data_IF_907281539495
#
_entry.id   IF_907281539495
#
_cell.length_a   1.000
_cell.length_b   1.000
_cell.length_c   1.000
_cell.angle_alpha   90.00
_cell.angle_beta   90.00
_cell.angle_gamma   90.00
#
_symmetry.space_group_name_H-M   'P 1'
#
loop_
_entity.id
_entity.type
_entity.pdbx_description
1 polymer ?
#
# COMPACT_ATOMS: atom_id res chain seq x y z
N UNK A 1 -7.90 -18.23 1.21
CA UNK A 1 -7.70 -18.92 -0.13
C UNK A 1 -7.57 -17.77 -1.15
N UNK A 2 -6.97 -17.46 -1.82
CA UNK A 2 -6.41 -16.18 -2.72
C UNK A 2 -6.70 -16.68 -4.16
N UNK A 3 -8.11 -16.19 -4.95
CA UNK A 3 -8.14 -16.68 -6.22
C UNK A 3 -8.21 -15.56 -7.34
N UNK A 4 -7.02 -15.37 -8.44
CA UNK A 4 -7.25 -14.22 -9.14
C UNK A 4 -7.65 -14.51 -10.70
N UNK A 5 -8.61 -14.06 -11.20
CA UNK A 5 -9.37 -14.21 -12.67
C UNK A 5 -8.72 -13.36 -13.32
N UNK A 6 -8.66 -13.82 -14.41
CA UNK A 6 -7.88 -13.05 -15.66
C UNK A 6 -8.82 -13.14 -16.66
N UNK A 7 -8.83 -12.17 -17.50
CA UNK A 7 -9.36 -12.47 -18.78
C UNK A 7 -9.18 -11.38 -19.50
N UNK A 8 -9.88 -11.16 -21.35
CA UNK A 8 -9.96 -10.25 -21.72
C UNK A 8 -11.11 -9.22 -21.64
N UNK A 9 -10.50 -7.51 -21.34
CA UNK A 9 -11.70 -6.81 -20.84
C UNK A 9 -13.06 -6.63 -22.32
N UNK A 10 -12.23 -6.70 -23.69
CA UNK A 10 -13.28 -6.37 -24.68
C UNK A 10 -13.82 -7.37 -25.01
N UNK A 11 -13.82 -9.09 -24.73
CA UNK A 11 -14.15 -9.90 -24.94
C UNK A 11 -14.92 -11.00 -23.95
N UNK A 12 -14.68 -10.46 -22.78
CA UNK A 12 -14.64 -10.67 -21.02
C UNK A 12 -14.01 -12.66 -20.95
N UNK A 13 -13.08 -12.56 -22.33
CA UNK A 13 -12.63 -14.22 -22.48
C UNK A 13 -11.46 -14.37 -21.30
N UNK A 14 -12.00 -15.85 -20.84
CA UNK A 14 -10.96 -16.00 -19.90
C UNK A 14 -9.59 -16.14 -20.53
N UNK A 15 -8.27 -16.06 -19.80
CA UNK A 15 -6.90 -15.97 -20.51
C UNK A 15 -6.66 -17.47 -19.24
N UNK A 16 -6.25 -18.24 -20.37
CA UNK A 16 -5.75 -19.60 -19.97
C UNK A 16 -4.22 -19.58 -20.23
N UNK A 17 -3.95 -20.37 -18.84
CA UNK A 17 -2.18 -20.60 -18.83
C UNK A 17 -1.52 -19.53 -18.75
N UNK A 18 -1.71 -18.77 -18.23
CA UNK A 18 -1.22 -17.73 -18.25
C UNK A 18 -0.77 -17.36 -16.16
N UNK A 19 0.45 -17.16 -16.45
CA UNK A 19 1.10 -17.35 -15.39
C UNK A 19 0.60 -16.06 -13.87
N UNK A 20 0.83 -16.14 -13.21
CA UNK A 20 0.39 -14.98 -12.00
C UNK A 20 0.84 -15.30 -10.69
N UNK A 21 1.47 -14.44 -10.23
CA UNK A 21 2.74 -14.22 -9.08
C UNK A 21 2.08 -13.05 -8.45
N UNK A 22 1.88 -13.33 -6.76
CA UNK A 22 1.67 -12.64 -5.64
C UNK A 22 2.90 -12.17 -5.26
N UNK A 23 2.48 -10.74 -5.43
CA UNK A 23 4.17 -10.04 -4.21
C UNK A 23 3.73 -9.91 -3.25
N UNK A 24 4.51 -10.32 -2.30
CA UNK A 24 3.12 -9.67 -0.90
C UNK A 24 3.81 -8.70 0.14
N UNK A 25 2.88 -7.90 0.70
CA UNK A 25 3.47 -6.81 1.03
C UNK A 25 4.36 -6.83 2.41
N UNK A 26 3.90 -7.87 3.23
CA UNK A 26 5.01 -8.38 4.60
C UNK A 26 6.22 -8.16 4.34
N UNK A 27 6.64 -8.89 3.31
CA UNK A 27 7.84 -9.46 3.63
C UNK A 27 8.55 -9.10 2.31
N UNK A 28 7.86 -8.60 0.87
CA UNK A 28 8.31 -8.52 -0.38
C UNK A 28 8.36 -10.01 -1.35
N UNK A 29 8.36 -10.45 -0.76
CA UNK A 29 8.64 -12.44 -1.19
C UNK A 29 7.45 -12.19 -2.41
N UNK A 30 7.42 -12.92 -3.40
CA UNK A 30 6.89 -13.54 -4.24
C UNK A 30 6.97 -14.81 -4.41
N UNK A 31 5.11 -15.07 -4.43
CA UNK A 31 4.80 -16.76 -4.65
C UNK A 31 5.35 -17.27 -5.78
N UNK A 32 5.75 -18.74 -5.92
CA UNK A 32 5.63 -19.01 -6.72
C UNK A 32 4.45 -19.09 -8.59
N UNK A 33 4.65 -18.99 -9.86
CA UNK A 33 3.61 -18.55 -10.64
C UNK A 33 2.72 -20.07 -10.90
N UNK A 34 1.84 -19.62 -10.71
CA UNK A 34 0.48 -19.93 -11.09
C UNK A 34 0.14 -19.88 -12.21
N UNK A 35 -0.14 -21.27 -12.82
CA UNK A 35 -1.41 -20.81 -14.11
C UNK A 35 -2.24 -21.04 -13.95
N UNK A 36 -3.19 -19.52 -14.82
CA UNK A 36 -4.73 -19.70 -14.96
C UNK A 36 -5.34 -21.07 -15.49
N UNK A 37 -6.56 -21.84 -15.24
CA UNK A 37 -6.97 -22.70 -15.75
C UNK A 37 -7.87 -22.37 -17.02
N UNK A 38 -8.55 -23.04 -17.27
CA UNK A 38 -9.57 -22.94 -18.30
C UNK A 38 -10.84 -21.66 -18.21
N UNK A 39 -10.93 -21.85 -16.82
CA UNK A 39 -11.83 -20.54 -16.66
C UNK A 39 -11.19 -19.31 -16.31
N UNK A 40 -9.97 -19.05 -16.34
CA UNK A 40 -8.83 -17.95 -16.36
C UNK A 40 -8.44 -17.79 -14.74
N UNK A 41 -8.24 -18.67 -14.05
CA UNK A 41 -8.44 -18.62 -12.51
C UNK A 41 -7.21 -18.98 -12.36
N UNK A 42 -6.12 -18.68 -11.38
CA UNK A 42 -5.09 -19.08 -10.90
C UNK A 42 -5.79 -18.92 -9.30
N UNK A 43 -5.17 -19.91 -8.52
CA UNK A 43 -5.63 -20.10 -7.06
C UNK A 43 -3.86 -20.39 -5.92
N UNK A 44 -4.25 -19.48 -5.20
CA UNK A 44 -3.41 -19.67 -4.15
C UNK A 44 -3.89 -19.73 -3.03
N UNK A 45 -3.03 -21.00 -2.43
CA UNK A 45 -4.02 -21.63 -0.46
C UNK A 45 -2.99 -20.25 0.39
N UNK A 46 -3.31 -19.36 0.66
CA UNK A 46 -3.11 -18.16 0.98
C UNK A 46 -4.01 -17.68 2.06
N UNK A 47 -3.62 -16.98 3.17
CA UNK A 47 -4.70 -16.47 4.21
C UNK A 47 -4.80 -14.84 3.33
N UNK A 48 -6.33 -14.52 4.07
CA UNK A 48 -6.06 -12.96 3.05
C UNK A 48 -4.89 -11.85 3.94
N UNK A 49 -4.03 -11.13 2.96
CA UNK A 49 -3.35 -10.16 3.14
C UNK A 49 -3.21 -9.54 2.21
N UNK A 50 -2.43 -8.17 1.59
CA UNK A 50 -2.32 -7.50 1.05
C UNK A 50 -0.73 -7.24 0.17
N UNK A 51 -1.10 -7.10 -1.06
CA UNK A 51 0.06 -7.14 -2.05
C UNK A 51 -0.43 -6.45 -3.19
N UNK A 52 0.74 -7.09 -4.33
CA UNK A 52 0.30 -6.75 -5.68
C UNK A 52 0.23 -8.43 -6.54
N UNK A 53 -0.82 -8.31 -7.72
CA UNK A 53 -0.22 -9.71 -8.51
C UNK A 53 -0.17 -9.22 -9.85
N UNK A 54 1.31 -10.17 -10.11
CA UNK A 54 1.54 -10.10 -11.47
C UNK A 54 0.97 -10.80 -12.38
N UNK A 55 0.57 -9.79 -13.48
CA UNK A 55 0.16 -11.00 -14.70
C UNK A 55 0.93 -10.85 -15.89
N UNK A 56 2.06 -12.07 -15.80
CA UNK A 56 2.88 -12.01 -16.87
C UNK A 56 3.72 -11.31 -16.96
N UNK A 57 4.45 -11.20 -15.23
CA UNK A 57 5.46 -10.12 -15.07
C UNK A 57 5.53 -9.17 -14.74
N UNK A 58 3.91 -8.67 -14.97
CA UNK A 58 3.63 -7.30 -15.22
C UNK A 58 2.94 -6.92 -14.00
N UNK A 59 2.71 -5.73 -13.07
CA UNK A 59 2.17 -5.43 -12.01
C UNK A 59 0.41 -5.09 -12.66
N UNK A 60 -0.51 -5.63 -12.12
CA UNK A 60 -2.17 -5.43 -12.60
C UNK A 60 -2.70 -5.34 -11.66
N UNK A 61 -2.63 -5.50 -10.34
CA UNK A 61 -3.48 -4.93 -8.91
C UNK A 61 -2.51 -4.69 -7.76
N UNK A 62 -2.69 -3.73 -7.04
CA UNK A 62 -1.97 -3.57 -5.69
C UNK A 62 -3.42 -3.04 -4.66
N UNK A 63 -3.34 -3.90 -3.80
CA UNK A 63 -4.26 -3.86 -2.60
C UNK A 63 -4.02 -4.83 -1.99
N UNK A 64 -5.47 -5.34 -1.23
CA UNK A 64 -5.63 -6.30 -0.29
C UNK A 64 -6.17 -7.88 -1.51
N UNK A 65 -5.40 -8.66 -0.79
CA UNK A 65 -5.13 -9.52 -1.52
C UNK A 65 -6.33 -11.04 -0.45
N UNK A 66 -7.96 -10.93 -1.14
CA UNK A 66 -8.67 -11.96 0.07
C UNK A 66 -9.74 -11.94 -1.64
N UNK A 67 -10.42 -12.63 -1.27
CA UNK A 67 -11.69 -13.89 -1.79
C UNK A 67 -10.72 -14.17 -3.85
N UNK A 68 -11.61 -13.69 -4.05
CA UNK A 68 -11.76 -13.80 -6.15
C UNK A 68 -11.15 -12.18 -6.42
N UNK A 69 -10.22 -11.77 -7.03
CA UNK A 69 -9.79 -10.23 -7.58
C UNK A 69 -9.76 -10.42 -9.22
N UNK A 70 -10.40 -9.89 -9.51
CA UNK A 70 -11.03 -9.85 -11.41
C UNK A 70 -9.49 -8.66 -11.94
N UNK A 71 -8.96 -9.52 -12.75
CA UNK A 71 -8.04 -8.99 -13.64
C UNK A 71 -8.11 -9.04 -15.37
N UNK A 72 -8.71 -7.81 -15.36
CA UNK A 72 -9.03 -7.53 -17.12
C UNK A 72 -7.72 -6.70 -17.77
N UNK A 73 -7.45 -7.25 -19.02
CA UNK A 73 -6.70 -6.81 -19.59
C UNK A 73 -6.95 -6.68 -21.33
N UNK A 74 -6.41 -5.57 -21.68
CA UNK A 74 -6.78 -5.06 -22.90
C UNK A 74 -5.86 -5.64 -23.91
N UNK A 75 -5.04 -5.83 -23.32
CA UNK A 75 -4.19 -6.55 -24.33
C UNK A 75 -3.16 -7.36 -23.56
N UNK A 76 -2.30 -8.54 -24.22
CA UNK A 76 -1.38 -9.90 -23.57
C UNK A 76 -0.14 -9.11 -23.48
N UNK A 77 0.22 -8.21 -24.22
CA UNK A 77 1.52 -7.26 -24.39
C UNK A 77 1.21 -5.82 -23.53
N UNK A 78 0.27 -5.51 -22.86
CA UNK A 78 0.43 -4.64 -22.34
C UNK A 78 1.47 -4.48 -21.34
N UNK A 79 2.56 -3.29 -21.53
CA UNK A 79 3.77 -3.27 -20.65
C UNK A 79 3.11 -2.34 -19.45
N UNK A 80 3.51 -2.16 -18.41
CA UNK A 80 3.42 -1.35 -16.99
C UNK A 80 2.42 -0.27 -17.74
N UNK A 81 1.28 0.06 -17.49
CA UNK A 81 0.66 1.70 -17.56
C UNK A 81 0.93 1.95 -16.41
N UNK A 82 1.95 3.05 -16.11
CA UNK A 82 2.22 4.15 -15.39
C UNK A 82 0.31 4.30 -14.53
N UNK A 83 0.33 4.04 -13.20
CA UNK A 83 -0.41 4.12 -12.53
C UNK A 83 -0.70 5.50 -12.11
N UNK A 84 -0.25 6.97 -13.01
CA UNK A 84 -0.94 7.84 -12.83
C UNK A 84 -2.35 8.54 -12.61
N UNK A 85 -2.54 7.99 -11.29
CA UNK A 85 -3.57 8.98 -10.88
C UNK A 85 -3.52 9.54 -10.69
N UNK A 86 -4.66 10.80 -11.16
CA UNK A 86 -4.61 12.71 -10.83
C UNK A 86 -6.41 12.55 -9.81
N UNK A 87 -7.07 13.40 -9.31
CA UNK A 87 -6.38 14.60 -9.03
C UNK A 87 -5.88 14.59 -7.32
N UNK A 88 -4.91 15.08 -7.24
CA UNK A 88 -4.47 15.13 -5.51
C UNK A 88 -3.23 15.05 -5.25
N UNK A 89 -2.79 14.94 -6.10
CA UNK A 89 -1.02 14.79 -6.36
C UNK A 89 -0.31 15.11 -4.91
N UNK A 90 0.09 14.10 -4.49
CA UNK A 90 1.17 14.23 -3.01
C UNK A 90 1.97 15.65 -3.46
N UNK A 91 2.11 16.60 -2.73
CA UNK A 91 2.87 17.73 -1.82
C UNK A 91 4.44 17.66 -2.93
N UNK A 92 4.83 17.93 -3.65
CA UNK A 92 6.34 17.67 -4.29
C UNK A 92 7.30 18.95 -3.57
N UNK A 93 8.53 18.58 -3.71
CA UNK A 93 9.48 20.03 -3.09
C UNK A 93 9.58 19.66 -1.18
N UNK A 94 11.25 20.20 -1.33
CA UNK A 94 11.25 20.30 0.29
C UNK A 94 9.95 20.92 1.11
N UNK A 95 10.20 20.48 2.05
CA UNK A 95 9.46 21.58 3.10
C UNK A 95 10.66 21.37 4.44
N UNK A 96 12.10 21.74 4.10
CA UNK A 96 12.58 22.27 4.73
C UNK A 96 12.83 23.67 5.18
N UNK A 97 12.92 23.91 6.49
CA UNK A 97 12.85 25.40 7.05
C UNK A 97 14.34 25.40 7.75
N UNK A 98 14.68 26.99 7.93
CA UNK A 98 16.24 26.99 8.85
C UNK A 98 16.66 26.18 9.90
N UNK A 99 15.66 25.73 10.49
CA UNK A 99 15.98 25.25 11.92
C UNK A 99 15.38 23.80 12.31
N UNK A 100 15.41 23.31 10.98
CA UNK A 100 14.71 21.95 11.00
C UNK A 100 15.30 21.04 11.09
N UNK A 101 15.02 20.25 12.30
CA UNK A 101 16.43 19.23 12.61
C UNK A 101 15.92 17.84 11.49
N UNK A 102 16.55 17.42 10.82
CA UNK A 102 16.87 16.48 9.56
C UNK A 102 17.33 15.38 10.58
N UNK A 103 17.01 14.36 9.84
CA UNK A 103 17.42 12.89 9.66
C UNK A 103 17.40 11.91 8.69
N UNK A 104 19.00 11.27 8.69
CA UNK A 104 18.87 10.47 7.31
C UNK A 104 18.25 8.82 7.25
N UNK A 105 17.10 8.30 6.64
CA UNK A 105 16.73 6.94 6.81
C UNK A 105 17.26 6.30 5.41
N UNK A 106 18.37 5.59 5.38
CA UNK A 106 19.00 4.52 4.51
C UNK A 106 17.97 3.81 3.65
N UNK A 107 17.78 3.86 2.15
CA UNK A 107 16.85 3.06 1.35
C UNK A 107 17.80 2.08 0.33
N UNK A 108 18.31 1.58 0.40
CA UNK A 108 18.71 0.81 -0.40
C UNK A 108 20.61 1.51 -0.17
N UNK A 109 20.59 1.66 -1.63
CA UNK A 109 21.71 2.95 -1.61
C UNK A 109 21.58 4.74 -1.44
N UNK A 110 19.99 4.78 -1.20
CA UNK A 110 20.03 6.02 -0.98
C UNK A 110 19.47 6.80 0.23
N UNK A 111 20.08 7.74 0.71
CA UNK A 111 19.82 8.54 1.68
C UNK A 111 18.67 9.15 2.12
N UNK A 112 17.83 9.10 2.62
CA UNK A 112 16.49 9.81 2.24
C UNK A 112 16.10 10.58 3.46
N UNK A 113 16.00 12.02 3.78
CA UNK A 113 15.70 13.33 4.43
C UNK A 113 14.52 12.99 5.23
N UNK A 114 13.96 12.80 6.42
CA UNK A 114 12.95 13.19 7.60
C UNK A 114 12.79 14.38 8.61
N UNK A 115 12.32 14.92 8.68
CA UNK A 115 12.52 15.33 10.26
C UNK A 115 12.74 14.80 11.13
N UNK A 116 12.93 15.16 12.52
CA UNK A 116 13.43 14.86 13.75
C UNK A 116 12.09 13.86 14.12
N UNK A 117 10.80 14.15 13.81
CA UNK A 117 9.45 12.83 14.06
C UNK A 117 9.44 12.23 12.77
N UNK A 118 10.42 12.14 11.87
CA UNK A 118 10.32 11.08 10.94
C UNK A 118 9.34 11.45 10.14
N UNK A 119 8.77 12.46 9.41
CA UNK A 119 8.08 13.25 8.04
C UNK A 119 9.13 13.32 7.30
N UNK A 120 8.62 12.91 6.28
CA UNK A 120 9.33 13.21 4.75
C UNK A 120 9.68 14.51 4.92
N UNK A 121 11.00 15.46 4.37
CA UNK A 121 11.02 17.02 4.38
C UNK A 121 10.56 16.81 2.91
N UNK A 122 11.02 15.65 1.73
CA UNK A 122 10.41 16.01 0.51
C UNK A 122 9.53 14.83 -0.04
N UNK A 123 7.95 14.75 0.27
CA UNK A 123 7.21 13.68 0.22
C UNK A 123 7.25 13.00 -1.42
N UNK A 124 7.70 13.54 -2.14
CA UNK A 124 8.22 13.04 -3.31
C UNK A 124 9.24 11.46 -3.04
N UNK A 125 9.87 11.38 -1.70
CA UNK A 125 11.12 10.71 -1.68
C UNK A 125 9.97 9.29 -1.28
N UNK A 126 8.85 9.27 -0.98
CA UNK A 126 7.98 8.41 -0.31
C UNK A 126 8.30 6.76 -1.01
N UNK A 127 8.57 5.83 -0.74
CA UNK A 127 8.80 4.81 -1.65
C UNK A 127 7.64 3.63 -0.74
N UNK A 128 7.99 2.68 -1.30
CA UNK A 128 7.30 1.27 -0.25
C UNK A 128 8.50 0.95 0.66
N UNK A 129 10.05 0.68 0.38
CA UNK A 129 10.86 1.10 0.50
C UNK A 129 11.07 1.49 2.08
N UNK A 130 11.26 3.15 1.44
CA UNK A 130 10.94 3.73 2.78
C UNK A 130 10.06 3.91 3.94
N UNK A 131 8.92 3.09 3.23
CA UNK A 131 8.12 2.72 4.48
C UNK A 131 8.81 2.01 5.33
N UNK A 132 9.25 0.96 4.79
CA UNK A 132 9.85 -0.65 5.68
C UNK A 132 10.50 0.29 6.68
N UNK A 133 11.81 0.89 6.08
CA UNK A 133 13.15 1.37 6.19
C UNK A 133 12.79 2.36 7.63
N UNK A 134 11.88 3.29 7.28
CA UNK A 134 11.08 4.04 8.84
C UNK A 134 10.61 2.99 9.77
N UNK A 135 9.87 2.14 9.45
CA UNK A 135 9.25 1.23 10.26
C UNK A 135 9.96 0.22 11.13
N UNK A 136 11.39 -0.19 10.14
CA UNK A 136 12.34 -1.00 11.10
C UNK A 136 12.85 0.13 12.11
N UNK A 137 13.19 1.75 11.59
CA UNK A 137 14.15 2.32 12.68
C UNK A 137 12.92 2.68 14.14
N UNK A 138 11.47 2.20 13.31
CA UNK A 138 10.99 2.47 14.58
C UNK A 138 10.38 1.06 15.75
N UNK A 139 11.79 0.19 15.34
CA UNK A 139 11.01 -1.21 15.66
C UNK A 139 9.58 -1.70 15.82
N UNK A 140 9.07 -1.44 13.96
CA UNK A 140 7.53 -1.74 13.94
C UNK A 140 7.84 -3.00 12.54
N UNK A 141 7.40 -3.70 12.74
CA UNK A 141 7.75 -5.05 11.36
C UNK A 141 6.05 -4.22 10.82
N UNK A 142 5.62 -4.27 9.89
CA UNK A 142 4.59 -3.91 8.64
C UNK A 142 4.44 -5.45 8.01
N UNK A 143 3.34 -5.57 8.86
CA UNK A 143 2.04 -6.63 8.02
C UNK A 143 1.47 -6.14 7.42
N UNK A 144 0.70 -6.89 6.77
CA UNK A 144 -0.14 -6.81 5.30
C UNK A 144 -1.55 -5.61 6.14
N UNK A 145 -1.84 -5.83 7.54
CA UNK A 145 -3.12 -4.93 8.23
C UNK A 145 -2.13 -3.35 8.06
N UNK A 146 -1.47 -3.10 8.41
CA UNK A 146 -0.46 -2.17 8.57
C UNK A 146 -0.28 -1.31 7.13
N UNK A 147 0.00 -2.28 6.22
CA UNK A 147 -0.07 -1.66 4.42
C UNK A 147 -1.20 -1.39 3.60
N UNK A 148 -2.42 -2.11 4.74
CA UNK A 148 -3.47 -2.02 4.44
C UNK A 148 -4.02 -0.05 4.23
N UNK A 149 -3.74 -0.20 5.75
CA UNK A 149 -4.24 1.29 6.93
C UNK A 149 -3.46 2.54 5.24
N UNK A 150 -1.65 2.10 5.88
CA UNK A 150 -1.18 2.73 4.77
C UNK A 150 -1.76 3.39 3.61
N UNK A 151 -1.66 2.04 2.35
CA UNK A 151 -2.72 2.00 1.64
C UNK A 151 -4.01 3.04 1.46
N UNK A 152 -4.50 2.80 2.44
CA UNK A 152 -5.68 3.47 2.20
C UNK A 152 -5.79 4.92 3.01
N UNK A 153 -4.36 5.32 3.73
CA UNK A 153 -4.19 7.07 3.77
C UNK A 153 -3.88 7.83 2.48
N UNK A 154 -3.25 6.85 1.82
CA UNK A 154 -2.63 7.48 0.95
C UNK A 154 -3.45 7.51 -0.18
N UNK A 155 -4.69 6.85 -0.34
CA UNK A 155 -5.95 6.78 -1.60
C UNK A 155 -6.27 7.93 -0.62
N UNK A 156 -6.98 8.15 0.60
CA UNK A 156 -7.62 9.10 0.87
C UNK A 156 -7.64 10.20 1.22
N UNK A 157 -5.96 10.91 1.10
CA UNK A 157 -5.50 11.69 0.76
C UNK A 157 -5.75 12.02 -0.51
N UNK A 158 -4.82 10.74 -1.47
CA UNK A 158 -5.10 11.76 -2.83
C UNK A 158 -6.58 12.24 -3.12
N UNK A 159 -7.79 11.55 -2.75
CA UNK A 159 -8.96 11.85 -3.29
C UNK A 159 -9.75 12.89 -2.33
N UNK A 160 -8.89 13.42 -1.42
CA UNK A 160 -9.85 15.12 -0.63
C UNK A 160 -8.89 15.95 -0.21
N UNK A 161 -7.61 15.49 -0.39
CA UNK A 161 -6.61 16.72 -0.03
C UNK A 161 -6.52 16.64 1.46
N UNK A 162 -6.87 16.27 1.88
CA UNK A 162 -6.87 15.91 3.70
C UNK A 162 -6.73 14.78 4.06
N UNK A 163 -5.57 14.71 5.49
CA UNK A 163 -5.66 13.20 5.88
C UNK A 163 -6.67 12.64 6.52
N UNK A 164 -7.30 11.75 6.39
CA UNK A 164 -8.04 11.03 7.15
C UNK A 164 -8.43 10.69 8.32
N UNK A 165 -9.61 11.14 8.89
CA UNK A 165 -9.49 10.98 10.52
C UNK A 165 -9.75 9.32 11.30
N UNK A 166 -9.34 9.24 12.26
CA UNK A 166 -8.98 7.93 12.78
C UNK A 166 -10.97 7.71 12.83
N UNK A 167 -11.66 8.20 12.80
CA UNK A 167 -13.19 7.31 12.73
C UNK A 167 -14.07 6.90 11.30
N UNK A 168 -12.69 7.34 10.16
CA UNK A 168 -12.85 7.16 8.84
C UNK A 168 -12.16 6.41 8.92
N UNK A 169 -10.95 5.97 9.24
CA UNK A 169 -9.65 4.61 9.17
C UNK A 169 -11.25 3.27 10.40
N UNK A 170 -11.43 3.59 11.53
CA UNK A 170 -12.09 2.72 11.99
C UNK A 170 -14.11 2.30 10.95
N UNK A 171 -14.49 3.47 10.51
CA UNK A 171 -15.69 2.83 9.32
C UNK A 171 -15.32 2.41 8.34
N UNK A 172 -14.61 2.22 7.80
CA UNK A 172 -13.28 1.35 6.66
C UNK A 172 -13.05 -0.12 6.97
N UNK A 173 -11.90 0.18 7.93
CA UNK A 173 -11.75 -1.42 8.39
C UNK A 173 -12.72 -2.00 9.65
N UNK A 174 -13.97 -1.50 9.79
CA UNK A 174 -14.48 -2.32 10.28
C UNK A 174 -15.59 -3.09 9.08
N UNK A 175 -15.83 -2.72 7.87
CA UNK A 175 -15.99 -3.63 7.14
C UNK A 175 -15.55 -4.11 6.19
N UNK A 176 -13.63 -4.17 6.11
CA UNK A 176 -12.74 -4.91 5.61
C UNK A 176 -12.62 -5.97 6.50
N UNK A 177 -12.78 -5.85 8.00
CA UNK A 177 -11.94 -6.71 9.10
C UNK A 177 -12.88 -6.83 9.84
N UNK A 178 -14.38 -6.72 9.91
CA UNK A 178 -15.28 -6.66 11.05
C UNK A 178 -15.25 -6.21 12.21
N UNK A 179 -16.01 -6.16 13.50
CA UNK A 179 -16.15 -4.79 14.54
C UNK A 179 -15.04 -4.75 15.46
N UNK A 180 -14.21 -6.16 15.67
CA UNK A 180 -13.21 -6.46 16.50
C UNK A 180 -12.23 -5.85 16.16
N UNK A 181 -11.46 -6.10 14.57
CA UNK A 181 -10.28 -5.08 14.25
C UNK A 181 -10.16 -4.24 14.00
N UNK A 182 -11.89 -3.74 13.38
CA UNK A 182 -11.75 -2.35 12.81
C UNK A 182 -12.23 -1.70 14.10
N UNK A 183 -11.34 -1.23 15.41
CA UNK A 183 -11.78 -0.92 16.57
C UNK A 183 -10.32 0.43 16.47
N UNK A 184 -10.55 1.40 17.75
CA UNK A 184 -9.43 2.29 17.69
C UNK A 184 -8.70 1.60 18.61
N UNK A 185 -8.74 0.96 19.56
CA UNK A 185 -7.54 -0.11 20.31
C UNK A 185 -7.23 -1.07 19.48
N UNK A 186 -7.51 -1.74 18.31
CA UNK A 186 -6.82 -2.44 17.38
C UNK A 186 -6.10 -1.36 16.18
N UNK A 187 -6.08 -0.34 15.84
CA UNK A 187 -5.50 0.20 15.18
C UNK A 187 -4.17 1.06 15.95
N UNK A 188 -4.67 1.22 17.19
CA UNK A 188 -3.49 1.76 18.02
C UNK A 188 -2.48 0.92 18.65
N UNK A 189 -3.00 -0.78 18.57
CA UNK A 189 -1.96 -1.96 18.85
C UNK A 189 -0.87 -2.37 17.55
N UNK A 190 -1.67 -1.97 16.02
CA UNK A 190 -0.74 -1.83 14.82
C UNK A 190 0.11 -0.67 15.00
N UNK A 191 -0.31 0.50 15.49
CA UNK A 191 0.44 1.62 15.11
C UNK A 191 0.76 2.39 16.84
N UNK A 192 1.80 1.75 17.36
CA UNK A 192 1.86 1.59 18.86
C UNK A 192 2.36 3.28 19.48
N UNK A 193 3.40 3.80 17.80
CA UNK A 193 3.84 5.15 18.21
C UNK A 193 2.70 6.06 17.93
N UNK A 194 2.05 6.44 18.76
CA UNK A 194 1.04 7.79 18.91
C UNK A 194 -0.45 7.47 17.68
N UNK A 195 -0.43 6.24 17.28
CA UNK A 195 -1.85 5.50 16.43
C UNK A 195 -1.26 5.60 15.34
N UNK A 196 -2.73 5.37 14.72
CA UNK A 196 -2.75 5.44 13.21
C UNK A 196 -2.66 6.94 12.53
N UNK A 197 -3.32 7.73 13.51
CA UNK A 197 -2.80 9.25 13.00
C UNK A 197 -1.29 9.92 12.94
N UNK A 198 -0.72 9.42 13.89
CA UNK A 198 1.08 9.95 13.75
C UNK A 198 1.59 8.99 13.11
N UNK A 199 1.86 7.29 13.66
CA UNK A 199 2.82 6.99 12.89
C UNK A 199 2.17 6.22 11.39
N UNK A 200 0.96 6.52 10.89
CA UNK A 200 0.39 5.53 9.98
C UNK A 200 0.97 6.92 9.10
N UNK A 201 0.11 8.19 9.67
CA UNK A 201 0.55 8.97 8.89
C UNK A 201 1.80 9.56 8.09
N UNK A 202 2.41 9.58 8.84
CA UNK A 202 4.13 9.09 8.71
C UNK A 202 4.23 8.16 7.69
N UNK A 203 4.50 7.28 8.20
CA UNK A 203 5.00 5.94 7.21
C UNK A 203 3.81 5.94 5.48
N UNK A 204 2.76 6.70 5.92
CA UNK A 204 1.97 6.71 4.24
C UNK A 204 2.89 7.97 3.68
N UNK A 205 4.01 9.10 4.18
CA UNK A 205 4.53 10.31 3.41
C UNK A 205 3.59 11.01 3.80
N UNK A 206 2.49 11.19 4.63
CA UNK A 206 1.70 12.11 5.01
C UNK A 206 2.75 13.15 5.85
N UNK A 207 2.32 14.46 5.09
CA UNK A 207 2.64 15.77 5.94
C UNK A 207 2.36 16.01 7.09
N UNK A 208 3.10 16.34 8.49
CA UNK A 208 2.26 16.55 9.53
C UNK A 208 1.53 17.80 9.42
N UNK A 209 0.43 18.07 9.92
CA UNK A 209 -0.85 18.98 9.42
C UNK A 209 -0.21 20.16 10.27
N UNK A 210 -0.21 21.48 10.27
CA UNK A 210 -0.05 22.76 10.87
C UNK A 210 -0.44 22.92 12.13
N UNK A 211 -0.90 22.22 13.03
CA UNK A 211 -1.73 22.46 14.18
C UNK A 211 -1.61 21.71 15.62
N UNK A 212 -0.92 20.38 15.27
CA UNK A 212 -1.14 19.47 16.32
C UNK A 212 0.15 19.99 17.07
N UNK A 213 -0.20 20.76 18.48
CA UNK A 213 1.04 20.93 19.62
C UNK A 213 0.42 20.00 20.76
#
# INVERSE_FOLDING_TARGET
>A
MIDVKVSMKVTNEPLKRTPVVLKLDADGSETAPVLTDRAGLARFDLPPTSGKVLVSGVERFDGRLDGEIPIELWSITQSERDSKGLPGEFPSGSNAYPSMTTRSIQVGDRAILTDSEGYLVDPSDWSEDFARALAAYDGLELNAEHWEIIRFLRASYAKHGTQAMVRDMIAHFRKVWGSEKGSNRYLHRLFPRGGPQKQGNRLAGLLRTKGEH
#
